data_IF_791705642285
#
_entry.id   IF_791705642285
#
_cell.length_a   1.000
_cell.length_b   1.000
_cell.length_c   1.000
_cell.angle_alpha   90.00
_cell.angle_beta   90.00
_cell.angle_gamma   90.00
#
_symmetry.space_group_name_H-M   'P 1'
#
loop_
_entity.id
_entity.type
_entity.pdbx_description
1 polymer ?
#
# COMPACT_ATOMS: atom_id res chain seq x y z
N UNK A 1 -23.26 -2.62 16.44
CA UNK A 1 -22.64 -1.51 17.17
C UNK A 1 -21.56 -1.28 16.12
N UNK A 2 -21.07 -0.27 15.95
CA UNK A 2 -20.25 0.19 15.25
C UNK A 2 -18.43 0.00 15.47
N UNK A 3 -17.80 -0.59 14.79
CA UNK A 3 -16.52 -0.83 14.94
C UNK A 3 -15.47 -0.35 14.04
N UNK A 4 -14.44 0.51 15.50
CA UNK A 4 -13.13 1.08 14.84
C UNK A 4 -12.42 0.40 14.82
N UNK A 5 -11.16 0.60 13.81
CA UNK A 5 -9.72 0.31 13.89
C UNK A 5 -8.40 1.50 14.71
N UNK A 6 -7.65 1.42 15.42
CA UNK A 6 -6.58 2.53 16.11
C UNK A 6 -5.81 1.90 15.51
N UNK A 7 -5.03 2.97 14.25
CA UNK A 7 -3.78 2.18 14.18
C UNK A 7 -2.87 3.05 14.64
N UNK A 8 -2.05 2.50 15.59
CA UNK A 8 -1.20 3.75 16.26
C UNK A 8 0.08 3.02 15.38
N UNK A 9 0.15 4.42 14.64
CA UNK A 9 1.70 4.39 13.94
C UNK A 9 3.03 4.82 15.31
N UNK A 10 3.79 4.05 15.26
CA UNK A 10 5.13 3.89 15.96
C UNK A 10 6.05 5.19 16.13
N UNK A 11 5.70 6.08 14.80
CA UNK A 11 6.31 7.29 14.76
C UNK A 11 5.64 8.59 13.62
N UNK A 12 4.05 8.31 14.22
CA UNK A 12 3.58 9.27 13.73
C UNK A 12 1.99 9.47 14.38
N UNK A 13 1.23 10.32 14.06
CA UNK A 13 0.00 10.46 15.06
C UNK A 13 -0.91 9.01 14.98
N UNK A 14 -1.62 8.65 15.60
CA UNK A 14 -2.41 7.60 15.78
C UNK A 14 -3.70 8.21 14.98
N UNK A 15 -4.47 6.86 14.12
CA UNK A 15 -5.41 7.10 13.29
C UNK A 15 -6.69 5.96 13.52
N UNK A 16 -7.97 6.42 13.53
CA UNK A 16 -9.14 6.10 13.94
C UNK A 16 -9.98 5.82 12.92
N UNK A 17 -10.63 4.48 12.56
CA UNK A 17 -10.92 4.10 11.24
C UNK A 17 -12.31 3.64 11.34
N UNK A 18 -13.87 4.00 11.07
CA UNK A 18 -14.88 3.26 11.19
C UNK A 18 -14.40 1.76 9.78
N UNK A 19 -14.72 0.66 10.40
CA UNK A 19 -14.57 -0.98 9.88
C UNK A 19 -15.91 -1.65 9.68
N UNK A 20 -17.13 -1.13 9.89
CA UNK A 20 -18.05 -1.65 9.89
C UNK A 20 -19.18 -1.88 11.03
N UNK A 21 -20.31 -2.43 11.18
CA UNK A 21 -21.13 -2.49 12.02
C UNK A 21 -21.44 -4.06 12.15
N UNK A 22 -21.00 -5.51 11.18
CA UNK A 22 -21.50 -6.40 11.49
C UNK A 22 -19.62 -6.71 11.97
N UNK A 23 -19.72 -7.73 12.99
CA UNK A 23 -18.84 -7.77 13.99
C UNK A 23 -17.89 -9.14 13.42
N UNK A 24 -18.47 -9.79 11.96
CA UNK A 24 -18.27 -11.03 11.21
C UNK A 24 -17.61 -10.59 10.13
N UNK A 25 -18.16 -9.77 9.77
CA UNK A 25 -17.33 -8.68 8.48
C UNK A 25 -16.75 -7.06 8.49
N UNK A 26 -15.48 -7.20 8.87
CA UNK A 26 -14.97 -6.00 9.46
C UNK A 26 -14.16 -5.72 7.96
N UNK A 27 -14.06 -4.76 7.66
CA UNK A 27 -13.00 -4.34 6.29
C UNK A 27 -12.40 -3.22 6.99
N UNK A 28 -11.01 -3.06 6.83
CA UNK A 28 -10.04 -1.47 6.43
C UNK A 28 -8.99 -1.49 5.78
N UNK A 29 -9.00 -0.12 5.57
CA UNK A 29 -8.19 0.28 4.27
C UNK A 29 -7.12 1.04 4.86
N UNK A 30 -5.85 0.61 5.09
CA UNK A 30 -4.54 1.39 5.89
C UNK A 30 -4.22 2.51 4.83
N UNK A 31 -3.81 3.97 5.81
CA UNK A 31 -3.94 5.31 4.87
C UNK A 31 -2.60 5.44 4.84
N UNK A 32 -2.16 4.98 6.09
CA UNK A 32 -0.08 5.31 6.28
C UNK A 32 0.75 4.93 5.42
N UNK A 33 1.52 6.01 5.10
CA UNK A 33 2.20 5.60 4.22
C UNK A 33 3.24 3.93 4.24
N UNK A 34 3.96 3.71 3.06
CA UNK A 34 4.96 2.62 3.20
C UNK A 34 5.97 2.75 4.19
N UNK A 35 6.68 1.44 4.84
CA UNK A 35 7.08 1.71 5.67
C UNK A 35 7.07 1.44 7.07
N UNK A 36 5.58 2.50 7.18
CA UNK A 36 5.04 2.95 8.70
C UNK A 36 5.05 1.33 8.93
N UNK A 37 5.31 1.00 10.38
CA UNK A 37 4.97 0.29 11.63
C UNK A 37 3.68 0.42 12.17
N UNK A 38 2.63 -0.23 12.60
CA UNK A 38 1.56 -0.02 12.72
C UNK A 38 1.47 -1.31 14.29
N UNK A 39 1.29 -0.55 14.96
CA UNK A 39 -0.29 -1.67 16.33
C UNK A 39 -1.29 -1.58 16.05
N UNK A 40 -2.13 -2.51 15.78
CA UNK A 40 -3.30 -2.43 15.94
C UNK A 40 -4.60 -2.64 16.44
N UNK A 41 -5.62 -2.02 17.52
CA UNK A 41 -6.32 -2.52 17.88
C UNK A 41 -7.81 -1.73 17.19
N UNK A 42 -9.10 -2.57 17.66
CA UNK A 42 -10.42 -3.05 17.59
C UNK A 42 -11.07 -2.35 18.87
N UNK A 43 -11.97 -0.97 18.38
CA UNK A 43 -12.79 -1.53 19.17
C UNK A 43 -14.10 -0.76 19.20
N UNK A 44 -14.95 -1.18 20.09
CA UNK A 44 -16.65 -1.11 19.61
C UNK A 44 -16.95 0.56 19.97
N UNK A 45 -17.96 0.92 19.47
CA UNK A 45 -19.11 2.37 19.40
C UNK A 45 -19.08 2.43 21.32
N UNK A 46 -19.06 1.74 22.15
CA UNK A 46 -19.05 1.63 23.87
C UNK A 46 -17.50 1.72 24.33
N UNK A 47 -16.64 1.84 23.67
CA UNK A 47 -15.53 2.39 23.91
C UNK A 47 -14.39 0.62 24.72
N UNK A 48 -15.03 -0.17 24.49
CA UNK A 48 -14.46 -1.70 25.28
C UNK A 48 -13.71 -2.02 24.09
N UNK A 49 -12.32 -2.02 24.29
CA UNK A 49 -11.21 -2.35 23.19
C UNK A 49 -11.56 -3.88 23.15
N UNK A 50 -11.10 -4.49 22.15
CA UNK A 50 -10.54 -5.81 21.75
C UNK A 50 -9.59 -6.55 21.90
N UNK A 51 -8.59 -5.22 22.01
CA UNK A 51 -6.91 -5.66 22.40
C UNK A 51 -6.34 -5.39 21.52
N UNK A 52 -5.34 -5.00 21.79
CA UNK A 52 -3.67 -4.84 20.80
C UNK A 52 -3.53 -5.86 19.97
N UNK A 53 -3.34 -6.23 18.72
CA UNK A 53 -2.54 -7.15 18.29
C UNK A 53 -0.93 -7.62 18.60
N UNK A 54 -1.29 -8.52 18.83
CA UNK A 54 0.31 -8.98 19.40
C UNK A 54 1.58 -8.67 18.29
N UNK A 55 1.49 -8.25 17.25
CA UNK A 55 2.41 -8.17 16.19
C UNK A 55 1.94 -6.78 15.46
N UNK A 56 3.08 -6.08 15.04
CA UNK A 56 3.67 -5.23 14.25
C UNK A 56 3.36 -5.35 13.29
N UNK A 57 2.53 -4.66 12.34
CA UNK A 57 2.52 -4.80 10.85
C UNK A 57 2.99 -3.78 10.33
N UNK A 58 3.88 -4.11 9.08
CA UNK A 58 4.18 -3.13 8.08
C UNK A 58 3.78 -2.63 6.87
N UNK A 59 3.20 -1.74 6.75
CA UNK A 59 2.83 -0.91 5.81
C UNK A 59 3.57 -1.54 4.32
N UNK A 60 3.52 -2.45 3.34
CA UNK A 60 4.28 -2.69 2.59
C UNK A 60 4.02 -2.40 0.81
N UNK A 61 4.81 -2.02 0.02
CA UNK A 61 4.65 -1.95 -1.32
C UNK A 61 5.35 -3.09 -2.43
N UNK A 62 4.80 -3.89 -2.69
CA UNK A 62 5.29 -5.21 -3.59
C UNK A 62 5.26 -4.91 -4.57
N UNK A 63 6.61 -4.92 -5.49
CA UNK A 63 6.22 -5.14 -6.86
C UNK A 63 6.29 -6.82 -7.27
N UNK A 64 5.53 -7.08 -7.96
CA UNK A 64 5.45 -8.33 -8.30
C UNK A 64 5.75 -8.42 -10.18
N UNK A 65 6.96 -8.65 -9.99
CA UNK A 65 7.64 -8.51 -11.41
C UNK A 65 7.83 -10.20 -11.69
N UNK A 66 7.19 -10.52 -12.35
CA UNK A 66 6.93 -12.09 -13.18
C UNK A 66 8.53 -11.49 -14.45
N UNK A 67 8.97 -12.45 -13.74
CA UNK A 67 10.47 -13.27 -14.35
C UNK A 67 10.50 -12.26 -16.00
N UNK A 68 11.71 -11.83 -16.15
CA UNK A 68 12.83 -12.43 -15.91
C UNK A 68 13.11 -10.95 -14.84
N UNK A 69 14.23 -11.90 -13.73
CA UNK A 69 15.21 -10.71 -12.99
C UNK A 69 15.71 -9.37 -13.78
N UNK A 70 16.11 -9.43 -15.37
CA UNK A 70 16.16 -8.34 -16.06
C UNK A 70 15.07 -8.08 -17.13
N UNK A 71 14.42 -7.14 -16.46
CA UNK A 71 12.96 -6.76 -18.06
C UNK A 71 13.90 -5.85 -18.71
N UNK A 72 14.11 -6.43 -19.82
CA UNK A 72 14.27 -5.57 -20.63
C UNK A 72 13.48 -4.34 -21.45
N UNK A 73 13.85 -3.62 -22.09
CA UNK A 73 13.15 -2.27 -22.72
C UNK A 73 11.65 -3.08 -23.68
N UNK A 74 10.48 -2.88 -23.02
CA UNK A 74 9.49 -2.91 -23.70
C UNK A 74 8.58 -4.16 -22.85
N UNK A 75 9.23 -4.76 -21.82
CA UNK A 75 8.97 -5.57 -21.13
C UNK A 75 7.44 -4.94 -19.95
N UNK A 76 6.57 -5.83 -19.89
CA UNK A 76 5.24 -5.86 -19.10
C UNK A 76 6.19 -5.75 -17.43
N UNK A 77 5.74 -4.94 -16.71
CA UNK A 77 6.50 -4.76 -15.00
C UNK A 77 4.82 -5.31 -14.52
N UNK A 78 4.76 -5.87 -13.86
CA UNK A 78 3.72 -5.81 -12.56
C UNK A 78 3.78 -5.04 -11.08
N UNK A 79 2.94 -4.06 -11.10
CA UNK A 79 3.37 -3.59 -9.50
C UNK A 79 1.60 -4.05 -8.59
N UNK A 80 1.88 -4.57 -7.05
CA UNK A 80 0.50 -4.85 -6.58
C UNK A 80 0.92 -4.15 -5.66
N UNK A 81 -0.16 -3.12 -5.20
CA UNK A 81 -0.55 -2.52 -4.26
C UNK A 81 -1.66 -3.17 -2.93
N UNK A 82 -0.69 -3.67 -2.35
CA UNK A 82 -1.21 -3.94 -1.39
C UNK A 82 -1.55 -3.22 -0.09
N UNK A 83 -2.96 -2.76 0.49
CA UNK A 83 -3.39 -1.26 1.45
C UNK A 83 -3.00 -0.08 0.73
N UNK A 84 -3.41 0.73 2.00
CA UNK A 84 -3.36 2.19 0.99
C UNK A 84 -5.21 2.57 0.93
N UNK A 85 -5.47 3.93 0.74
CA UNK A 85 -6.79 4.29 0.57
C UNK A 85 -6.85 4.83 -1.28
N UNK A 86 -7.14 4.33 -2.30
CA UNK A 86 -7.27 4.42 -3.29
C UNK A 86 -7.74 6.28 -3.78
N UNK A 87 -7.64 7.24 -4.28
CA UNK A 87 -6.61 6.64 -5.63
C UNK A 87 -5.00 6.74 -5.22
N UNK A 88 -4.29 5.73 -5.90
CA UNK A 88 -2.23 5.68 -5.26
C UNK A 88 -1.61 6.58 -6.79
N UNK A 89 -0.90 7.71 -6.78
CA UNK A 89 0.32 7.26 -7.68
C UNK A 89 1.27 6.88 -7.76
N UNK A 90 1.75 5.91 -8.80
CA UNK A 90 2.83 5.59 -8.45
C UNK A 90 3.67 6.02 -9.42
N UNK A 91 4.60 6.41 -9.03
CA UNK A 91 6.14 6.96 -9.58
C UNK A 91 6.86 5.78 -10.04
N UNK A 92 7.20 5.82 -11.41
CA UNK A 92 8.23 5.55 -12.15
C UNK A 92 9.13 5.92 -12.63
N UNK A 93 10.56 5.61 -11.94
CA UNK A 93 11.31 6.52 -12.57
C UNK A 93 12.97 5.69 -12.73
N UNK A 94 13.35 6.32 -13.90
CA UNK A 94 15.02 5.58 -14.04
C UNK A 94 16.39 6.76 -13.80
N UNK A 95 17.02 6.30 -12.77
CA UNK A 95 18.29 7.66 -12.22
C UNK A 95 18.99 7.77 -13.57
N UNK A 96 19.34 8.74 -13.36
CA UNK A 96 19.92 9.72 -14.39
C UNK A 96 19.37 10.04 -15.80
N UNK A 97 17.87 9.77 -15.94
CA UNK A 97 17.45 10.17 -16.77
C UNK A 97 15.96 11.56 -16.27
N UNK A 98 15.95 12.42 -17.42
CA UNK A 98 15.10 13.56 -17.33
C UNK A 98 13.84 12.62 -16.64
N UNK A 99 13.11 12.24 -17.65
CA UNK A 99 11.74 11.84 -17.26
C UNK A 99 11.25 10.68 -16.64
N UNK A 100 10.12 11.35 -15.53
CA UNK A 100 9.49 10.13 -15.44
C UNK A 100 8.29 9.74 -15.64
N UNK A 101 7.94 8.47 -14.91
CA UNK A 101 6.06 8.48 -15.45
C UNK A 101 5.25 8.16 -13.83
N UNK A 102 4.27 9.26 -13.62
CA UNK A 102 3.18 9.29 -12.72
C UNK A 102 1.77 8.42 -13.18
N UNK A 103 1.48 7.46 -12.55
CA UNK A 103 0.34 6.87 -13.11
C UNK A 103 -0.20 6.75 -11.88
N UNK A 104 -1.91 7.31 -12.08
CA UNK A 104 -3.10 6.95 -10.64
C UNK A 104 -3.74 5.82 -11.25
N UNK A 105 -3.51 5.18 -9.95
CA UNK A 105 -4.24 3.78 -9.86
C UNK A 105 -5.96 4.10 -9.15
N UNK A 106 -6.83 3.98 -9.63
CA UNK A 106 -8.31 4.14 -9.80
C UNK A 106 -8.87 3.25 -8.25
N UNK A 107 -9.70 3.58 -7.90
CA UNK A 107 -10.75 3.31 -6.84
C UNK A 107 -11.17 1.40 -7.82
N UNK A 108 -10.59 0.66 -7.10
CA UNK A 108 -10.97 -0.68 -7.58
C UNK A 108 -10.39 -1.70 -7.84
N UNK A 109 -8.94 -0.75 -8.16
CA UNK A 109 -7.55 -1.97 -8.59
C UNK A 109 -6.85 -1.52 -8.00
N UNK A 110 -5.94 -3.08 -7.78
CA UNK A 110 -5.11 -3.51 -6.71
C UNK A 110 -3.48 -3.33 -7.47
N UNK A 111 -3.53 -3.45 -8.89
CA UNK A 111 -2.93 -4.10 -9.93
C UNK A 111 -2.37 -2.63 -10.61
N UNK A 112 -0.87 -2.69 -10.94
CA UNK A 112 -0.60 -1.70 -11.78
C UNK A 112 0.48 -2.35 -12.86
N UNK A 113 0.21 -2.18 -14.17
CA UNK A 113 0.94 -2.98 -15.39
C UNK A 113 1.40 -1.92 -16.17
N UNK A 114 2.89 -1.71 -15.96
CA UNK A 114 3.74 -0.96 -16.76
C UNK A 114 4.72 -1.24 -17.72
N UNK A 115 4.85 -0.80 -19.00
CA UNK A 115 5.73 -1.52 -20.38
C UNK A 115 6.86 -0.51 -19.65
N UNK A 116 8.17 -1.36 -19.58
CA UNK A 116 9.49 -0.75 -19.02
C UNK A 116 10.13 -0.15 -20.33
N UNK A 117 9.64 1.66 -20.48
CA UNK A 117 10.40 2.28 -21.23
C UNK A 117 11.89 2.78 -20.54
N UNK A 118 13.00 1.99 -19.51
CA UNK A 118 14.33 1.78 -18.84
C UNK A 118 15.01 1.76 -20.20
N UNK A 119 16.09 2.76 -20.74
CA UNK A 119 17.26 1.94 -21.32
C UNK A 119 17.69 0.65 -21.05
N UNK A 120 18.40 -0.20 -22.27
CA UNK A 120 19.35 -1.32 -21.41
C UNK A 120 20.05 -0.80 -20.54
N UNK A 121 20.56 -2.03 -19.59
CA UNK A 121 21.07 -1.94 -18.54
C UNK A 121 20.73 -0.65 -17.68
N UNK A 122 19.94 -0.38 -17.61
CA UNK A 122 19.55 0.77 -16.67
C UNK A 122 18.51 -0.11 -15.47
N UNK A 123 18.77 1.04 -14.24
CA UNK A 123 17.38 0.43 -13.26
C UNK A 123 16.17 1.46 -13.40
N UNK A 124 15.18 0.50 -12.64
CA UNK A 124 14.07 1.23 -12.83
C UNK A 124 13.36 1.34 -11.60
N UNK A 125 12.94 1.94 -10.71
CA UNK A 125 12.18 1.99 -9.40
C UNK A 125 11.02 2.56 -9.50
N UNK A 126 10.06 2.40 -8.78
CA UNK A 126 8.68 2.19 -8.55
C UNK A 126 8.33 2.77 -7.44
N UNK A 127 7.55 3.66 -7.01
CA UNK A 127 7.13 4.21 -5.58
C UNK A 127 5.75 4.40 -5.88
#
# INVERSE_FOLDING_TARGET
>A
PPFYMIAFALNDTPATYFIGTDPTNLTWTVSQPVGSRLALSVVDANGSPGGLASQIFTVVFTTNVTSPEQLTTCDPWGVTIQGGNPPYTVTLVQPNFPDFTNVTVLPGFDVLTYINRANPNSQLIGK
#
